data_IF_638448881036
#
_entry.id   IF_638448881036
#
_cell.length_a   1.000
_cell.length_b   1.000
_cell.length_c   1.000
_cell.angle_alpha   90.00
_cell.angle_beta   90.00
_cell.angle_gamma   90.00
#
_symmetry.space_group_name_H-M   'P 1'
#
loop_
_entity.id
_entity.type
_entity.pdbx_description
1 polymer ?
#
# COMPACT_ATOMS: atom_id res chain seq x y z
N UNK A 1 -2.78 19.15 -5.71
CA UNK A 1 -2.61 18.21 -7.18
C UNK A 1 -3.81 18.39 -8.12
N UNK A 2 -3.77 18.66 -9.44
CA UNK A 2 -4.67 18.99 -10.07
C UNK A 2 -6.22 18.35 -10.43
N UNK A 3 -7.44 18.55 -9.82
CA UNK A 3 -8.79 18.09 -10.13
C UNK A 3 -8.62 16.79 -10.70
N UNK A 4 -8.08 17.04 -11.83
CA UNK A 4 -8.68 15.71 -12.66
C UNK A 4 -8.34 14.36 -12.21
N UNK A 5 -7.23 14.36 -11.63
CA UNK A 5 -6.67 13.18 -11.02
C UNK A 5 -6.99 12.83 -9.44
N UNK A 6 -7.93 13.84 -8.85
CA UNK A 6 -9.02 13.15 -7.65
C UNK A 6 -9.77 12.62 -7.69
N UNK A 7 -10.04 11.38 -7.02
CA UNK A 7 -11.22 10.35 -7.29
C UNK A 7 -12.70 11.37 -7.15
N UNK A 8 -13.11 10.75 -8.06
CA UNK A 8 -14.63 11.01 -8.37
C UNK A 8 -15.56 10.61 -7.36
N UNK A 9 -16.50 11.27 -7.05
CA UNK A 9 -17.79 10.66 -5.42
C UNK A 9 -17.74 9.19 -5.99
N UNK A 10 -17.77 8.38 -7.52
CA UNK A 10 -18.17 6.96 -7.41
C UNK A 10 -16.96 6.09 -6.71
N UNK A 11 -15.84 6.77 -7.57
CA UNK A 11 -14.42 6.00 -6.95
C UNK A 11 -14.09 6.42 -5.44
N UNK A 12 -14.36 7.48 -4.44
CA UNK A 12 -14.71 7.68 -3.09
C UNK A 12 -15.45 6.88 -2.50
N UNK A 13 -16.42 6.17 -3.50
CA UNK A 13 -17.59 6.04 -2.85
C UNK A 13 -17.53 4.34 -2.41
N UNK A 14 -16.19 3.82 -3.53
CA UNK A 14 -15.68 2.89 -4.08
C UNK A 14 -15.04 2.36 -3.10
N UNK A 15 -14.17 2.94 -2.69
CA UNK A 15 -13.19 2.87 -1.75
C UNK A 15 -13.63 3.15 -0.18
N UNK A 16 -14.85 3.67 0.00
CA UNK A 16 -15.06 3.48 1.42
C UNK A 16 -16.16 2.46 1.61
N UNK A 17 -16.80 1.67 0.91
CA UNK A 17 -17.40 0.52 0.66
C UNK A 17 -16.87 -0.75 0.55
N UNK A 18 -15.93 -1.00 -0.50
CA UNK A 18 -14.83 -1.81 -0.55
C UNK A 18 -14.07 -2.21 0.40
N UNK A 19 -13.21 -0.73 0.85
CA UNK A 19 -12.12 -0.61 1.52
C UNK A 19 -10.41 -0.64 0.99
N UNK A 20 -10.71 -0.35 -0.36
CA UNK A 20 -9.60 -0.38 -1.13
C UNK A 20 -9.64 0.25 -2.30
N UNK A 21 -8.56 0.78 -3.33
CA UNK A 21 -8.51 1.19 -4.80
C UNK A 21 -7.80 0.54 -5.32
N UNK A 22 -7.66 0.21 -6.31
CA UNK A 22 -6.62 -0.31 -7.62
C UNK A 22 -6.39 1.04 -8.52
N UNK A 23 -5.11 1.55 -8.76
CA UNK A 23 -4.50 2.69 -9.21
C UNK A 23 -3.74 1.64 -10.42
N UNK A 24 -3.96 2.47 -11.61
CA UNK A 24 -3.10 2.10 -13.11
C UNK A 24 -2.05 3.46 -13.27
N UNK A 25 -0.66 3.16 -12.87
CA UNK A 25 0.50 3.94 -13.38
C UNK A 25 0.29 4.14 -14.66
N UNK A 26 0.66 5.49 -15.02
CA UNK A 26 0.68 6.18 -16.06
C UNK A 26 2.43 6.12 -16.68
N UNK A 27 3.08 5.53 -16.18
CA UNK A 27 4.61 5.42 -16.18
C UNK A 27 4.95 4.17 -17.24
N UNK A 28 6.08 4.57 -18.00
CA UNK A 28 6.44 3.64 -19.11
C UNK A 28 6.46 2.54 -18.49
N UNK A 29 6.05 1.28 -18.87
CA UNK A 29 6.60 -0.43 -18.60
C UNK A 29 7.74 -0.58 -18.29
N UNK A 30 9.22 0.08 -18.91
CA UNK A 30 10.37 0.12 -18.39
C UNK A 30 10.96 0.61 -16.69
N UNK A 31 9.88 1.67 -16.69
CA UNK A 31 10.11 2.39 -15.09
C UNK A 31 10.20 1.48 -14.64
N UNK A 32 8.81 0.67 -14.39
CA UNK A 32 8.84 -0.35 -13.61
C UNK A 32 9.06 -1.43 -13.28
N UNK A 33 9.48 -2.05 -14.76
CA UNK A 33 11.32 -2.99 -14.76
C UNK A 33 12.01 -2.63 -14.04
N UNK A 34 12.16 -1.33 -14.36
CA UNK A 34 13.77 -1.20 -13.68
C UNK A 34 13.91 -1.06 -12.44
N UNK A 35 13.03 0.16 -11.63
CA UNK A 35 11.97 -0.65 -10.34
C UNK A 35 12.35 -1.72 -10.07
N UNK A 36 11.78 -2.85 -10.16
CA UNK A 36 11.87 -3.87 -10.41
C UNK A 36 13.21 -4.56 -10.17
N UNK A 37 13.73 -4.34 -10.77
CA UNK A 37 15.38 -5.03 -10.68
C UNK A 37 16.48 -4.44 -9.49
N UNK A 38 16.04 -2.95 -9.56
CA UNK A 38 16.40 -2.20 -8.12
C UNK A 38 16.18 -2.77 -7.18
N UNK A 39 14.83 -3.27 -6.95
CA UNK A 39 14.40 -3.56 -5.91
C UNK A 39 14.70 -5.10 -5.29
N UNK A 40 14.50 -6.28 -6.17
CA UNK A 40 15.38 -7.24 -6.56
C UNK A 40 16.90 -7.13 -5.59
N UNK A 41 17.68 -6.62 -5.73
CA UNK A 41 19.25 -6.26 -5.57
C UNK A 41 19.08 -6.21 -4.04
N UNK A 42 17.88 -5.60 -3.62
CA UNK A 42 17.74 -5.18 -1.76
C UNK A 42 17.51 -7.13 -0.94
N UNK A 43 18.39 -7.33 -0.09
CA UNK A 43 17.63 -8.44 0.58
C UNK A 43 17.09 -7.86 1.43
N UNK A 44 15.71 -8.28 1.98
CA UNK A 44 14.69 -8.20 2.94
C UNK A 44 15.38 -8.95 4.03
N UNK A 45 16.57 -9.39 4.19
CA UNK A 45 17.12 -9.32 5.46
C UNK A 45 18.00 -8.63 6.17
N UNK A 46 18.81 -7.74 4.94
CA UNK A 46 19.93 -7.28 4.85
C UNK A 46 19.95 -6.01 5.28
N UNK A 47 21.03 -5.44 5.43
CA UNK A 47 21.25 -3.83 5.72
C UNK A 47 20.80 -2.69 4.97
N UNK A 48 19.74 -3.23 3.87
CA UNK A 48 19.32 -2.38 2.96
C UNK A 48 18.13 -2.98 2.51
N UNK A 49 17.03 -1.60 2.07
CA UNK A 49 15.25 -2.50 2.01
C UNK A 49 14.96 -1.64 3.44
N UNK A 50 13.65 -2.04 3.74
CA UNK A 50 12.68 -1.68 4.76
C UNK A 50 12.40 -0.27 4.43
N UNK A 51 12.90 0.53 5.78
CA UNK A 51 12.43 1.82 5.76
C UNK A 51 13.53 2.45 4.97
N UNK A 52 14.90 2.15 4.64
CA UNK A 52 15.45 2.75 3.82
C UNK A 52 15.17 2.19 2.33
N UNK A 53 13.89 2.24 1.82
CA UNK A 53 13.85 1.76 0.93
C UNK A 53 14.01 2.88 -0.48
N UNK A 54 13.39 4.08 -0.12
CA UNK A 54 14.15 5.10 -0.83
C UNK A 54 15.25 5.67 -0.79
N UNK A 55 15.96 6.08 0.37
CA UNK A 55 17.50 6.02 -0.22
C UNK A 55 17.73 5.25 -1.11
N UNK A 56 17.76 3.68 -1.05
CA UNK A 56 17.89 2.85 -1.80
C UNK A 56 18.03 2.78 -3.20
N UNK A 57 16.38 3.17 -3.50
CA UNK A 57 15.91 3.43 -4.49
C UNK A 57 15.46 4.93 -4.79
N UNK A 58 15.53 5.63 -5.16
CA UNK A 58 15.28 7.38 -4.91
C UNK A 58 14.25 7.59 -6.17
N UNK A 59 14.52 6.73 -7.41
CA UNK A 59 13.34 7.05 -8.31
C UNK A 59 12.13 6.78 -8.13
N UNK A 60 11.75 5.86 -6.69
CA UNK A 60 10.31 5.55 -6.82
C UNK A 60 9.45 6.78 -6.24
N UNK A 61 10.46 7.88 -5.98
CA UNK A 61 9.78 9.15 -5.31
C UNK A 61 8.79 9.60 -6.96
N UNK A 62 9.63 8.82 -8.20
CA UNK A 62 8.79 9.41 -9.49
C UNK A 62 7.12 8.85 -9.28
N UNK A 63 7.29 7.66 -9.19
CA UNK A 63 6.26 6.72 -8.83
C UNK A 63 4.84 7.32 -7.89
N UNK A 64 5.78 7.94 -6.39
CA UNK A 64 4.94 8.59 -5.37
C UNK A 64 4.56 9.59 -5.51
N UNK A 65 4.68 10.71 -6.39
CA UNK A 65 4.62 11.52 -6.95
C UNK A 65 4.01 12.38 -8.39
N UNK A 66 3.12 10.81 -8.73
CA UNK A 66 2.45 10.44 -9.97
C UNK A 66 1.41 10.96 -9.41
N UNK A 67 0.80 11.99 -10.35
CA UNK A 67 -0.86 12.82 -10.04
C UNK A 67 -1.95 11.63 -9.86
N UNK A 68 -2.03 10.73 -11.35
CA UNK A 68 -2.77 9.66 -9.85
C UNK A 68 -2.41 9.01 -8.62
N UNK A 69 -1.17 8.77 -8.27
CA UNK A 69 -1.10 8.81 -6.78
C UNK A 69 -1.69 9.89 -6.19
N UNK A 70 -0.90 10.91 -5.99
CA UNK A 70 -0.81 11.41 -5.39
C UNK A 70 -2.09 12.45 -5.11
N UNK A 71 -2.43 11.92 -6.27
CA UNK A 71 -4.56 12.67 -6.53
C UNK A 71 -5.61 11.56 -5.51
N UNK A 72 -5.43 10.36 -5.63
CA UNK A 72 -5.83 9.21 -4.99
C UNK A 72 -5.62 9.11 -3.43
N UNK A 73 -4.28 9.65 -3.12
CA UNK A 73 -4.02 9.86 -1.84
C UNK A 73 -4.73 11.27 -0.80
N UNK A 74 -4.71 12.07 -1.53
CA UNK A 74 -4.96 13.77 -1.17
C UNK A 74 -7.14 13.01 -1.29
N UNK A 75 -7.11 12.47 -1.97
CA UNK A 75 -9.04 12.28 -1.53
C UNK A 75 -9.03 11.42 -0.68
N UNK A 76 -8.60 10.90 -0.68
CA UNK A 76 -8.59 9.59 0.78
C UNK A 76 -8.13 10.66 2.00
N UNK A 77 -6.95 10.63 2.28
CA UNK A 77 -6.69 11.45 3.13
C UNK A 77 -6.05 13.10 3.44
N UNK A 78 -6.79 13.44 2.39
CA UNK A 78 -7.14 14.93 2.61
C UNK A 78 -5.18 15.66 2.26
N UNK A 79 -5.26 16.86 1.67
CA UNK A 79 -4.05 17.74 1.68
C UNK A 79 -3.25 17.47 2.94
N UNK A 80 -1.70 17.38 2.66
CA UNK A 80 -0.87 17.28 3.11
C UNK A 80 -0.35 16.00 4.45
N UNK A 81 -0.97 15.09 3.26
CA UNK A 81 -0.41 13.85 4.36
C UNK A 81 1.13 13.87 3.88
N UNK A 82 1.49 12.74 4.76
CA UNK A 82 3.12 12.26 4.60
C UNK A 82 3.43 11.11 4.37
N UNK A 83 4.14 10.39 3.66
CA UNK A 83 4.55 9.43 3.55
C UNK A 83 5.15 8.93 5.09
N UNK A 84 4.61 7.34 5.76
CA UNK A 84 4.68 6.53 6.95
C UNK A 84 6.39 6.28 6.85
N UNK A 85 7.05 6.03 7.81
CA UNK A 85 8.34 5.72 7.90
C UNK A 85 8.63 4.50 7.97
N UNK A 86 7.85 3.91 8.17
CA UNK A 86 7.43 2.43 8.03
C UNK A 86 7.09 2.15 6.60
N UNK A 87 7.88 1.06 5.92
CA UNK A 87 8.19 0.89 4.38
C UNK A 87 8.76 -0.30 4.70
N UNK A 88 8.33 -1.19 3.11
CA UNK A 88 8.91 -2.89 3.09
C UNK A 88 8.76 -3.39 1.74
N UNK A 89 10.04 -3.57 1.25
CA UNK A 89 9.92 -4.29 0.16
C UNK A 89 10.50 -6.39 0.53
N UNK A 90 8.56 -6.40 0.23
CA UNK A 90 8.32 -7.79 0.31
C UNK A 90 8.53 -8.74 -0.86
N UNK A 91 9.33 -9.62 -0.26
CA UNK A 91 9.56 -11.07 -1.52
C UNK A 91 8.53 -11.93 -0.64
N UNK A 92 8.14 -12.97 -2.23
CA UNK A 92 6.91 -13.75 -1.91
C UNK A 92 7.80 -14.88 -2.26
N UNK A 93 8.09 -16.06 -1.66
CA UNK A 93 8.72 -17.11 -2.04
C UNK A 93 7.45 -18.21 -2.43
N UNK A 94 7.86 -19.32 -2.81
CA UNK A 94 7.07 -20.10 -3.43
C UNK A 94 6.75 -21.01 -1.67
N UNK A 95 5.37 -21.35 -1.64
CA UNK A 95 4.90 -22.41 -0.40
C UNK A 95 5.33 -21.19 0.77
N UNK A 96 5.27 -19.62 0.94
CA UNK A 96 4.98 -18.40 1.66
C UNK A 96 3.81 -18.37 2.17
N UNK A 97 2.92 -18.65 1.70
CA UNK A 97 1.01 -18.05 1.47
C UNK A 97 1.06 -17.50 2.76
N UNK A 98 0.51 -16.12 3.20
CA UNK A 98 0.36 -15.33 4.29
C UNK A 98 -1.10 -15.52 4.85
N UNK A 99 -1.56 -16.04 5.85
CA UNK A 99 -2.96 -16.50 6.66
C UNK A 99 -3.27 -14.92 6.55
N UNK A 100 -5.40 -15.59 6.53
CA UNK A 100 -5.36 -13.50 6.60
C UNK A 100 -5.46 -12.96 8.05
N UNK A 101 -5.19 -11.63 7.29
CA UNK A 101 -5.03 -10.83 8.50
C UNK A 101 -5.55 -9.65 8.62
N UNK A 102 -5.20 -8.87 8.80
CA UNK A 102 -5.20 -7.38 8.95
C UNK A 102 -3.78 -6.23 9.63
N UNK A 103 -3.50 -5.82 8.37
CA UNK A 103 -2.07 -5.07 9.09
C UNK A 103 -2.60 -4.05 9.90
N UNK A 104 -1.03 -4.25 10.99
CA UNK A 104 -1.62 -3.60 12.64
C UNK A 104 -0.89 -3.91 13.52
N UNK A 105 -0.70 -2.70 13.81
CA UNK A 105 0.06 -2.14 15.49
C UNK A 105 1.20 -2.59 16.09
N UNK A 106 1.72 -3.85 15.35
CA UNK A 106 3.01 -3.56 16.65
C UNK A 106 4.30 -2.17 16.50
N UNK A 107 3.84 -1.96 15.45
CA UNK A 107 5.17 -0.30 15.11
C UNK A 107 4.37 0.92 14.71
N UNK A 108 2.83 1.21 15.64
CA UNK A 108 2.61 2.53 15.03
C UNK A 108 1.07 2.81 15.79
N UNK A 109 0.31 1.92 16.43
CA UNK A 109 -1.06 1.76 16.84
C UNK A 109 -1.07 2.75 18.23
N UNK A 110 -0.78 2.15 18.92
CA UNK A 110 0.11 2.94 20.21
C UNK A 110 0.15 4.74 20.06
N UNK A 111 1.23 4.57 19.00
CA UNK A 111 1.16 6.26 18.87
C UNK A 111 0.09 6.69 17.61
N UNK A 112 -0.39 5.82 17.22
CA UNK A 112 -1.63 6.79 16.10
C UNK A 112 -2.60 7.12 16.27
N UNK A 113 -3.63 5.78 17.36
CA UNK A 113 -4.74 5.58 17.35
C UNK A 113 -4.95 4.87 18.64
N UNK A 114 -4.55 4.97 19.58
CA UNK A 114 -4.34 4.00 21.02
C UNK A 114 -5.31 3.02 20.60
N UNK A 115 -5.35 2.18 19.92
CA UNK A 115 -6.53 1.26 18.98
C UNK A 115 -7.91 1.51 18.98
N UNK A 116 -8.22 2.95 19.20
CA UNK A 116 -9.56 3.41 18.58
C UNK A 116 -9.77 3.79 17.33
N UNK A 117 -10.76 3.11 16.75
CA UNK A 117 -11.04 3.03 15.36
C UNK A 117 -12.00 4.35 15.40
N UNK A 118 -10.68 5.61 14.69
CA UNK A 118 -11.86 6.60 13.67
C UNK A 118 -12.69 6.54 12.66
N UNK A 119 -13.44 7.17 12.75
CA UNK A 119 -14.44 7.26 11.66
C UNK A 119 -13.60 7.62 10.25
N UNK A 120 -12.58 8.25 10.22
CA UNK A 120 -12.30 8.68 9.89
C UNK A 120 -10.79 8.02 9.33
N UNK A 121 -10.36 8.01 8.04
CA UNK A 121 -9.43 7.09 7.44
C UNK A 121 -8.28 7.96 7.99
N UNK A 122 -7.25 7.57 8.69
CA UNK A 122 -6.58 8.61 9.17
C UNK A 122 -4.99 7.44 8.28
N UNK A 123 -5.00 6.86 7.74
CA UNK A 123 -3.49 6.25 6.93
C UNK A 123 -4.27 5.38 5.99
N UNK A 124 -3.65 4.78 4.62
CA UNK A 124 -3.90 3.79 4.06
C UNK A 124 -2.31 3.07 3.72
N UNK A 125 -2.42 2.16 3.38
CA UNK A 125 -1.35 1.58 3.07
C UNK A 125 -1.36 1.58 1.49
N UNK A 126 -0.31 1.47 0.64
CA UNK A 126 -0.08 1.97 -0.26
C UNK A 126 1.19 0.37 -1.10
N UNK A 127 0.27 -0.55 -1.83
CA UNK A 127 1.19 -1.86 -2.33
C UNK A 127 1.35 -0.99 -3.69
N UNK A 128 2.64 -1.39 -4.05
CA UNK A 128 3.15 -1.39 -5.24
C UNK A 128 3.31 -2.50 -5.71
N UNK A 129 3.14 -3.09 -7.17
CA UNK A 129 3.49 -3.99 -7.95
C UNK A 129 4.57 -3.64 -8.92
N UNK A 130 5.58 -3.27 -9.30
CA UNK A 130 6.51 -3.12 -10.21
C UNK A 130 6.33 -4.14 -11.64
N UNK A 131 5.59 -5.39 -11.18
CA UNK A 131 5.90 -6.34 -12.07
C UNK A 131 4.28 -6.52 -12.18
N UNK A 132 3.58 -7.67 -13.50
CA UNK A 132 2.54 -8.16 -13.67
C UNK A 132 2.37 -9.19 -12.40
N UNK A 133 1.09 -9.44 -11.84
CA UNK A 133 0.93 -9.85 -10.77
C UNK A 133 -0.24 -11.31 -11.16
N UNK A 134 0.35 -12.47 -11.90
CA UNK A 134 -0.81 -13.28 -12.27
C UNK A 134 -1.21 -14.24 -11.50
N UNK A 135 -2.39 -14.98 -11.40
CA UNK A 135 -2.82 -15.67 -10.98
C UNK A 135 -1.76 -16.83 -10.35
N UNK A 136 -1.05 -17.63 -10.82
CA UNK A 136 0.74 -18.57 -10.35
C UNK A 136 1.58 -18.00 -9.55
N UNK A 137 1.61 -16.78 -9.78
CA UNK A 137 2.53 -15.71 -8.74
C UNK A 137 1.72 -15.56 -7.13
N UNK A 138 0.90 -16.13 -6.94
CA UNK A 138 0.09 -15.57 -5.72
C UNK A 138 0.04 -14.09 -5.73
N UNK A 139 -0.89 -13.39 -6.55
CA UNK A 139 -1.49 -12.67 -5.93
C UNK A 139 -1.88 -11.71 -4.56
N UNK A 140 -1.68 -10.44 -3.79
CA UNK A 140 -2.60 -10.32 -2.52
C UNK A 140 -3.29 -10.35 -2.70
N UNK A 141 -4.11 -11.03 -2.09
CA UNK A 141 -5.87 -11.53 -1.87
C UNK A 141 -6.55 -9.90 -1.14
N UNK A 142 -7.54 -9.34 -1.82
CA UNK A 142 -8.27 -8.64 -0.41
C UNK A 142 -9.27 -9.23 -0.18
N UNK A 143 -10.22 -9.71 1.27
CA UNK A 143 -11.68 -9.20 1.49
C UNK A 143 -12.27 -8.14 1.14
N UNK A 144 -12.69 -7.69 -0.04
CA UNK A 144 -13.69 -6.77 -0.02
C UNK A 144 -14.54 -6.32 1.43
N UNK A 145 -14.79 -5.03 1.72
CA UNK A 145 -15.44 -4.52 2.72
C UNK A 145 -15.27 -5.21 4.53
N UNK A 146 -14.17 -5.77 4.29
CA UNK A 146 -13.36 -6.33 5.73
C UNK A 146 -13.02 -5.61 6.40
N UNK A 147 -13.12 -4.34 6.30
CA UNK A 147 -12.30 -2.99 7.09
C UNK A 147 -13.02 -3.03 7.99
N UNK A 148 -14.42 -2.67 8.00
CA UNK A 148 -15.41 -3.04 8.74
C UNK A 148 -15.55 -3.56 9.95
N UNK A 149 -14.79 -4.84 9.53
CA UNK A 149 -15.13 -6.45 10.89
C UNK A 149 -13.61 -5.97 11.33
N UNK A 150 -14.13 -5.80 12.90
CA UNK A 150 -13.23 -5.72 13.76
C UNK A 150 -11.93 -6.86 14.08
N UNK A 151 -10.50 -6.53 14.20
CA UNK A 151 -9.36 -7.32 13.80
C UNK A 151 -9.32 -8.51 14.27
N UNK A 152 -9.82 -8.19 16.05
CA UNK A 152 -9.72 -9.39 17.30
C UNK A 152 -10.58 -10.54 15.93
N UNK A 153 -11.83 -10.15 15.60
CA UNK A 153 -13.12 -11.22 14.79
C UNK A 153 -11.59 -12.24 13.76
N UNK A 154 -10.76 -11.45 13.38
CA UNK A 154 -10.49 -11.96 11.58
C UNK A 154 -9.32 -12.41 12.85
N UNK A 155 -8.32 -12.55 13.70
CA UNK A 155 -7.38 -13.43 14.18
C UNK A 155 -8.27 -14.55 14.59
N UNK A 156 -9.08 -14.12 15.53
CA UNK A 156 -10.14 -15.18 16.40
C UNK A 156 -10.44 -16.58 15.29
N UNK A 157 -10.16 -16.37 14.01
CA UNK A 157 -10.47 -17.52 13.20
C UNK A 157 -8.98 -18.29 12.85
N UNK A 158 -8.16 -18.26 13.38
CA UNK A 158 -6.38 -18.77 13.39
C UNK A 158 -6.18 -19.65 14.00
#
# INVERSE_FOLDING_TARGET
VDATYLLNDEAMQRFIVEGYVTLRSGLPRHFHARMFDALETLDEGGPHGHNNLLPCVPELRIMLDEPVVAGALTSILGPDYYLHFHRHDHVNFPDSAQPLHKDGDNHSHYAVDGLRRDQVTRYVMLLYYPQDTPMESGPTGIVPRSHYVPRRQVEALR
#
